data_IF_587724187317
#
_entry.id   IF_587724187317
#
_cell.length_a   1.000
_cell.length_b   1.000
_cell.length_c   1.000
_cell.angle_alpha   90.00
_cell.angle_beta   90.00
_cell.angle_gamma   90.00
#
_symmetry.space_group_name_H-M   'P 1'
#
loop_
_entity.id
_entity.type
_entity.pdbx_description
1 polymer ?
#
# COMPACT_ATOMS: atom_id res chain seq x y z
N UNK A 1 9.94 8.82 -0.49
CA UNK A 1 11.10 8.14 -0.73
C UNK A 1 11.92 7.26 -0.17
N UNK A 2 12.55 7.63 1.09
CA UNK A 2 12.48 6.75 2.21
C UNK A 2 11.01 5.60 2.43
N UNK A 3 10.01 5.81 2.17
CA UNK A 3 9.33 4.90 2.87
C UNK A 3 9.02 3.72 1.68
N UNK A 4 8.84 4.45 0.34
CA UNK A 4 9.05 3.65 -0.53
C UNK A 4 10.69 2.57 -1.28
N UNK A 5 11.50 3.23 -0.70
CA UNK A 5 12.37 2.02 -0.46
C UNK A 5 12.64 1.09 0.28
N UNK A 6 12.08 1.71 1.69
CA UNK A 6 11.84 0.69 2.90
C UNK A 6 10.65 -0.56 2.64
N UNK A 7 10.11 0.17 2.23
CA UNK A 7 8.29 -0.78 1.17
C UNK A 7 9.32 -1.75 0.48
N UNK A 8 9.67 -1.22 -0.49
CA UNK A 8 10.25 -2.24 -1.31
C UNK A 8 11.32 -3.16 -1.57
N UNK A 9 11.89 -2.96 -0.54
CA UNK A 9 12.83 -3.44 0.28
C UNK A 9 12.29 -4.53 1.27
N UNK A 10 11.07 -4.01 1.92
CA UNK A 10 10.11 -5.33 2.58
C UNK A 10 9.34 -6.62 1.64
N UNK A 11 9.43 -5.63 0.82
CA UNK A 11 8.33 -6.40 -0.30
C UNK A 11 9.36 -7.83 -1.03
N UNK A 12 10.55 -7.60 -0.92
CA UNK A 12 11.78 -8.77 -1.07
C UNK A 12 11.61 -9.69 0.20
N UNK A 13 10.95 -9.42 1.33
CA UNK A 13 11.55 -10.20 2.58
C UNK A 13 10.40 -10.74 3.27
N UNK A 14 8.90 -10.40 2.82
CA UNK A 14 7.83 -10.18 3.35
C UNK A 14 6.60 -10.95 2.56
N UNK A 15 6.20 -11.58 3.58
CA UNK A 15 4.83 -12.11 2.86
C UNK A 15 3.32 -10.99 2.27
N UNK A 16 2.81 -11.04 1.14
CA UNK A 16 1.55 -10.81 0.75
C UNK A 16 0.57 -10.22 2.02
N UNK A 17 0.04 -11.47 2.86
CA UNK A 17 -0.32 -11.20 4.15
C UNK A 17 0.33 -10.01 5.30
N UNK A 18 1.43 -9.64 5.45
CA UNK A 18 2.06 -8.90 6.54
C UNK A 18 2.19 -7.58 5.83
N UNK A 19 1.64 -6.98 4.00
CA UNK A 19 1.58 -5.92 3.79
C UNK A 19 0.59 -5.31 3.70
N UNK A 20 -0.70 -6.50 3.60
CA UNK A 20 -1.92 -6.09 3.78
C UNK A 20 -2.41 -5.31 5.41
N UNK A 21 -1.79 -6.02 6.26
CA UNK A 21 -2.08 -5.47 7.65
C UNK A 21 -1.31 -4.42 7.41
N UNK A 22 -0.14 -4.22 7.17
CA UNK A 22 0.56 -3.12 7.04
C UNK A 22 0.01 -1.42 6.48
N UNK A 23 -0.77 -1.56 4.85
CA UNK A 23 -1.57 -0.73 5.29
C UNK A 23 -3.05 -0.48 6.11
N UNK A 24 -3.35 -1.15 6.62
CA UNK A 24 -4.00 -0.92 8.20
C UNK A 24 -3.45 -0.01 8.84
N UNK A 25 -1.93 -1.11 9.29
CA UNK A 25 -1.46 -0.12 10.38
C UNK A 25 -1.05 1.69 9.77
N UNK A 26 -1.04 1.25 9.09
CA UNK A 26 -0.90 3.20 7.83
C UNK A 26 -2.26 3.76 8.30
N UNK A 27 -3.41 3.59 8.35
CA UNK A 27 -4.42 4.10 8.76
C UNK A 27 -4.50 4.57 10.39
N UNK A 28 -4.23 4.03 11.67
CA UNK A 28 -4.29 5.05 12.66
C UNK A 28 -2.50 6.13 12.69
N UNK A 29 -1.91 5.32 12.30
CA UNK A 29 -0.51 6.40 12.14
C UNK A 29 -0.96 8.18 11.69
N UNK A 30 -2.00 7.50 10.55
CA UNK A 30 -2.33 9.01 9.44
C UNK A 30 -2.81 9.34 10.61
N UNK A 31 -4.46 8.80 11.40
CA UNK A 31 -5.23 9.32 12.25
C UNK A 31 -4.49 10.09 13.02
N UNK A 32 -3.67 9.95 13.83
CA UNK A 32 -2.39 10.35 14.94
C UNK A 32 -1.63 11.31 14.67
N UNK A 33 -1.26 11.77 13.70
CA UNK A 33 0.04 12.30 12.94
C UNK A 33 -1.19 13.47 12.38
N UNK A 34 -2.42 13.36 11.78
CA UNK A 34 -3.48 14.30 11.80
C UNK A 34 -4.27 15.25 12.94
N UNK A 35 -4.24 14.57 14.15
CA UNK A 35 -4.15 14.71 15.51
C UNK A 35 -3.00 15.85 15.84
N UNK A 36 -2.14 15.31 15.49
CA UNK A 36 -0.84 16.52 16.17
C UNK A 36 -0.54 17.72 14.85
N UNK A 37 -0.53 17.52 14.05
CA UNK A 37 -0.24 18.07 12.64
C UNK A 37 -1.21 19.32 12.34
N UNK A 38 -2.54 18.88 12.30
CA UNK A 38 -4.22 19.43 11.53
C UNK A 38 -4.90 19.82 13.23
N UNK A 39 -4.74 19.37 14.24
CA UNK A 39 -5.55 19.67 15.20
C UNK A 39 -6.73 18.98 15.27
N UNK A 40 -6.97 18.18 14.65
CA UNK A 40 -8.21 17.58 14.06
C UNK A 40 -9.01 16.77 15.30
N UNK A 41 -9.97 17.47 15.74
CA UNK A 41 -11.18 16.88 16.78
C UNK A 41 -11.57 15.09 16.16
N UNK A 42 -10.93 14.28 16.25
CA UNK A 42 -11.76 13.03 16.04
C UNK A 42 -12.81 12.43 16.66
N UNK A 43 -13.67 12.15 16.30
CA UNK A 43 -15.40 11.62 17.34
C UNK A 43 -14.72 10.27 17.33
N UNK A 44 -15.21 9.42 18.23
CA UNK A 44 -15.66 8.30 18.42
C UNK A 44 -15.69 7.07 17.36
N UNK A 45 -16.63 7.85 16.51
CA UNK A 45 -17.36 7.11 15.17
C UNK A 45 -15.84 6.89 14.22
N UNK A 46 -14.85 7.95 14.12
CA UNK A 46 -13.83 7.34 13.52
C UNK A 46 -13.23 5.89 13.94
N UNK A 47 -12.68 6.32 15.39
CA UNK A 47 -11.72 5.18 15.80
C UNK A 47 -13.08 3.94 16.16
N UNK A 48 -14.13 3.97 15.66
CA UNK A 48 -15.02 2.84 15.60
C UNK A 48 -15.02 2.06 13.90
N UNK A 49 -14.70 2.72 12.74
CA UNK A 49 -14.11 2.66 11.78
C UNK A 49 -13.11 2.27 11.32
N UNK A 50 -12.16 2.66 12.32
CA UNK A 50 -10.79 2.36 12.05
C UNK A 50 -11.10 0.86 12.63
N UNK A 51 -11.36 0.19 13.81
CA UNK A 51 -11.27 -0.65 14.26
C UNK A 51 -12.26 -1.60 13.75
N UNK A 52 -13.21 -1.45 13.01
CA UNK A 52 -13.73 -2.15 12.09
C UNK A 52 -12.81 -3.02 10.91
N UNK A 53 -11.87 -2.14 10.48
CA UNK A 53 -11.30 -2.30 9.27
C UNK A 53 -9.89 -2.65 9.83
N UNK A 54 -9.50 -2.73 10.82
CA UNK A 54 -8.30 -3.71 11.46
C UNK A 54 -8.69 -4.96 11.72
N UNK A 55 -10.32 -5.17 12.11
CA UNK A 55 -11.14 -6.52 12.07
C UNK A 55 -11.19 -7.07 10.91
N UNK A 56 -11.77 -6.64 9.82
CA UNK A 56 -12.15 -6.90 8.69
C UNK A 56 -10.50 -7.39 7.61
N UNK A 57 -9.67 -6.77 7.76
CA UNK A 57 -8.45 -7.10 7.45
C UNK A 57 -7.42 -8.28 8.09
N UNK A 58 -7.66 -8.39 9.49
CA UNK A 58 -7.36 -9.63 10.22
C UNK A 58 -8.20 -10.52 10.05
N UNK A 59 -9.12 -10.58 9.62
CA UNK A 59 -10.10 -11.86 9.35
C UNK A 59 -9.79 -12.20 7.69
N UNK A 60 -9.13 -11.49 7.14
CA UNK A 60 -8.93 -11.81 5.45
C UNK A 60 -7.61 -12.81 5.62
N UNK A 61 -6.44 -12.03 6.43
CA UNK A 61 -5.70 -12.57 6.58
C UNK A 61 -5.88 -14.41 7.16
N UNK A 62 -6.64 -14.61 8.01
CA UNK A 62 -7.20 -15.32 8.64
C UNK A 62 -8.04 -16.19 7.26
N UNK A 63 -8.02 -16.01 6.60
CA UNK A 63 -9.07 -16.35 5.38
C UNK A 63 -8.04 -17.13 4.47
N UNK A 64 -6.61 -16.34 4.50
CA UNK A 64 -5.79 -16.74 3.92
C UNK A 64 -4.62 -17.74 4.59
N UNK A 65 -4.68 -18.18 5.31
CA UNK A 65 -3.87 -18.84 6.10
C UNK A 65 -4.57 -19.69 6.57
N UNK A 66 -6.08 -20.23 6.53
CA UNK A 66 -6.43 -20.99 6.20
C UNK A 66 -6.93 -22.11 4.97
N UNK A 67 -7.14 -20.62 4.29
CA UNK A 67 -6.82 -21.55 2.42
C UNK A 67 -5.60 -22.17 2.16
N UNK A 68 -4.53 -21.41 2.74
CA UNK A 68 -3.01 -22.43 2.62
C UNK A 68 -3.17 -23.70 3.04
N UNK A 69 -3.79 -23.45 4.60
CA UNK A 69 -3.76 -24.88 5.20
C UNK A 69 -4.35 -25.92 4.61
N UNK A 70 -5.99 -25.79 3.98
CA UNK A 70 -7.16 -26.68 3.51
C UNK A 70 -6.58 -26.97 1.94
N UNK A 71 -5.87 -25.99 1.29
CA UNK A 71 -5.03 -26.46 0.14
C UNK A 71 -3.71 -27.76 0.54
N UNK A 72 -2.80 -27.18 1.83
CA UNK A 72 -2.07 -28.36 1.90
C UNK A 72 -2.26 -29.79 2.72
N UNK A 73 -3.75 -29.72 3.31
CA UNK A 73 -4.25 -30.92 3.48
C UNK A 73 -4.69 -31.75 2.78
N UNK A 74 -5.13 -31.54 1.30
CA UNK A 74 -4.75 -32.46 0.47
C UNK A 74 -3.58 -33.02 -0.54
N UNK A 75 -2.80 -32.30 -0.09
CA UNK A 75 -1.37 -32.90 -0.70
C UNK A 75 -1.10 -33.96 0.57
N UNK A 76 -0.76 -35.04 0.58
CA UNK A 76 -0.56 -35.83 1.82
C UNK A 76 1.06 -36.03 1.15
N UNK A 77 2.24 -35.78 1.35
CA UNK A 77 3.31 -35.33 1.37
C UNK A 77 3.81 -35.44 2.31
N UNK A 78 4.67 -36.62 3.04
CA UNK A 78 5.16 -37.06 4.41
C UNK A 78 6.35 -35.68 4.91
N UNK A 79 6.31 -35.40 6.00
CA UNK A 79 7.01 -34.39 6.85
C UNK A 79 8.09 -33.94 6.42
N UNK A 80 7.89 -32.84 6.05
CA UNK A 80 9.36 -31.93 5.52
C UNK A 80 9.89 -31.43 6.67
N UNK A 81 10.90 -32.33 7.10
CA UNK A 81 12.12 -32.67 7.82
C UNK A 81 12.85 -30.80 8.42
N UNK A 82 11.90 -30.71 9.45
CA UNK A 82 12.63 -29.03 10.09
C UNK A 82 13.88 -29.52 10.43
N UNK A 83 15.01 -29.62 9.36
CA UNK A 83 16.29 -29.44 9.28
C UNK A 83 16.92 -27.93 9.13
N UNK A 84 17.41 -27.59 10.13
CA UNK A 84 18.62 -26.78 10.11
C UNK A 84 18.30 -25.34 9.42
N UNK A 85 17.86 -24.31 9.39
CA UNK A 85 17.81 -23.35 8.74
C UNK A 85 17.50 -22.19 9.54
N UNK A 86 16.65 -22.30 10.41
CA UNK A 86 15.93 -21.76 11.51
C UNK A 86 16.54 -19.92 11.56
N UNK A 87 17.62 -20.51 11.93
CA UNK A 87 18.23 -18.98 12.22
C UNK A 87 17.93 -17.51 11.44
N UNK A 88 18.35 -18.24 10.13
CA UNK A 88 18.48 -17.06 8.72
C UNK A 88 17.11 -16.25 8.48
N UNK A 89 15.73 -17.76 8.61
CA UNK A 89 15.00 -17.39 7.88
C UNK A 89 13.68 -16.24 8.87
N UNK A 90 14.17 -16.79 10.02
CA UNK A 90 13.55 -15.91 11.13
C UNK A 90 13.71 -14.24 11.14
N UNK A 91 15.85 -14.48 11.23
CA UNK A 91 15.35 -12.97 11.17
C UNK A 91 15.43 -12.20 9.48
N UNK A 92 15.14 -12.45 8.99
CA UNK A 92 14.81 -12.28 7.62
C UNK A 92 13.48 -11.40 7.50
N UNK A 93 12.65 -12.80 7.32
CA UNK A 93 11.21 -12.01 8.08
C UNK A 93 10.80 -11.22 9.08
N UNK A 94 11.68 -11.34 10.16
CA UNK A 94 11.74 -10.42 11.56
C UNK A 94 12.04 -8.53 10.85
N UNK A 95 12.97 -8.69 10.04
CA UNK A 95 13.61 -7.40 9.36
C UNK A 95 12.67 -7.16 8.53
N UNK A 96 11.96 -7.76 7.48
CA UNK A 96 11.05 -7.48 6.45
C UNK A 96 9.81 -6.94 7.67
N UNK A 97 9.21 -7.58 8.45
CA UNK A 97 8.06 -6.75 9.82
C UNK A 97 8.53 -5.58 10.07
N UNK A 98 10.15 -5.38 10.50
CA UNK A 98 10.52 -4.19 11.08
C UNK A 98 10.52 -2.95 9.85
N UNK A 99 10.85 -3.53 8.78
CA UNK A 99 11.12 -2.44 7.43
C UNK A 99 9.22 -2.11 7.28
N UNK A 100 8.36 -3.05 7.17
CA UNK A 100 7.00 -2.83 7.01
C UNK A 100 6.45 -2.04 7.65
N UNK A 101 6.84 -1.97 9.16
CA UNK A 101 6.04 -1.15 10.00
C UNK A 101 6.69 0.04 10.14
N UNK A 102 7.32 0.44 9.59
CA UNK A 102 8.59 1.53 9.46
C UNK A 102 7.81 2.21 8.50
N UNK A 103 7.79 1.46 7.01
CA UNK A 103 7.46 1.97 5.67
C UNK A 103 5.60 2.63 6.15
N UNK A 104 4.61 1.79 6.82
CA UNK A 104 3.29 2.15 7.28
C UNK A 104 3.91 3.84 8.09
N UNK A 105 4.40 3.81 9.27
CA UNK A 105 4.87 4.96 9.68
C UNK A 105 4.96 6.25 8.48
N UNK A 106 5.78 6.25 7.94
CA UNK A 106 6.40 6.84 6.84
C UNK A 106 5.20 7.24 6.12
N UNK A 107 4.57 6.32 5.68
CA UNK A 107 3.36 6.52 4.48
C UNK A 107 2.40 7.04 5.15
N UNK A 108 1.83 7.03 6.60
CA UNK A 108 0.98 8.16 7.38
C UNK A 108 1.44 9.38 7.71
N UNK A 109 2.58 9.27 7.37
CA UNK A 109 3.25 10.94 8.03
C UNK A 109 3.12 11.34 6.97
N UNK A 110 3.53 11.18 5.27
CA UNK A 110 3.73 11.02 4.19
C UNK A 110 2.47 12.00 3.70
N UNK A 111 1.51 11.24 3.83
CA UNK A 111 0.13 11.27 3.14
C UNK A 111 -0.64 12.26 4.44
N UNK A 112 -0.14 12.84 5.65
CA UNK A 112 -0.64 14.11 6.23
C UNK A 112 -0.27 15.14 5.84
N UNK A 113 1.35 14.71 5.79
CA UNK A 113 2.11 16.06 4.65
C UNK A 113 1.85 16.93 4.09
N UNK A 114 1.23 16.13 3.07
CA UNK A 114 0.58 15.99 1.95
C UNK A 114 -0.64 16.87 1.64
N UNK A 115 -1.54 16.50 3.06
CA UNK A 115 -2.59 17.17 3.21
C UNK A 115 -2.59 18.63 3.39
N UNK A 116 -1.21 18.84 4.35
CA UNK A 116 -0.96 19.93 5.02
C UNK A 116 -0.28 20.79 3.96
N UNK A 117 0.04 19.80 2.95
CA UNK A 117 0.79 21.04 2.21
C UNK A 117 -0.58 21.74 0.97
N UNK A 118 -1.09 20.79 0.90
CA UNK A 118 -2.25 20.96 -0.23
C UNK A 118 -3.38 22.09 0.30
N UNK A 119 -3.72 22.12 1.43
CA UNK A 119 -4.30 22.89 2.15
C UNK A 119 -3.76 24.29 2.01
N UNK A 120 -2.47 24.39 2.72
CA UNK A 120 -1.85 25.75 2.31
C UNK A 120 -1.39 26.54 1.13
N UNK A 121 -1.21 25.26 0.27
CA UNK A 121 -0.29 26.25 -0.70
C UNK A 121 -1.14 25.71 -2.01
N UNK A 122 -2.31 24.77 -1.91
CA UNK A 122 -3.13 24.81 -2.72
C UNK A 122 -2.51 23.48 -3.84
N UNK A 123 -3.52 21.99 -4.24
CA UNK A 123 -3.07 21.41 -5.14
C UNK A 123 -2.27 21.01 -6.31
N UNK A 124 -2.56 22.95 -7.14
CA UNK A 124 -1.53 22.80 -8.49
C UNK A 124 -0.44 23.14 -8.20
N UNK A 125 0.25 24.07 -7.05
CA UNK A 125 1.67 24.10 -6.40
C UNK A 125 1.86 22.89 -5.80
N UNK A 126 1.71 22.35 -5.10
CA UNK A 126 2.16 21.12 -4.90
C UNK A 126 2.32 20.43 -6.08
N UNK A 127 1.17 20.01 -7.02
CA UNK A 127 1.71 18.78 -8.46
C UNK A 127 2.39 19.80 -9.02
N UNK A 128 3.11 21.30 -8.86
CA UNK A 128 4.16 21.32 -9.73
C UNK A 128 5.23 21.11 -9.10
N UNK A 129 5.55 21.56 -7.23
CA UNK A 129 7.09 21.53 -6.69
C UNK A 129 7.04 20.51 -5.89
N UNK A 130 6.52 19.62 -5.56
CA UNK A 130 6.95 18.26 -5.24
C UNK A 130 7.39 16.78 -6.32
N UNK A 131 6.42 17.01 -7.21
CA UNK A 131 6.83 15.71 -7.80
C UNK A 131 8.30 16.51 -8.43
N UNK A 132 8.23 17.94 -9.18
CA UNK A 132 9.89 18.63 -9.75
C UNK A 132 11.00 17.69 -8.76
N UNK A 133 10.84 18.36 -6.80
CA UNK A 133 12.02 18.12 -6.47
C UNK A 133 12.29 16.40 -6.36
N UNK A 134 11.20 15.26 -6.46
CA UNK A 134 10.88 13.88 -6.57
C UNK A 134 12.01 13.80 -7.32
N UNK A 135 11.80 14.08 -8.59
CA UNK A 135 12.49 13.53 -9.50
C UNK A 135 13.94 13.78 -9.55
N UNK A 136 14.33 15.07 -9.14
CA UNK A 136 15.60 15.13 -8.58
C UNK A 136 16.38 14.15 -7.67
N UNK A 137 15.43 14.01 -6.39
CA UNK A 137 15.86 12.84 -5.45
C UNK A 137 16.19 11.37 -5.96
N UNK A 138 15.54 11.20 -7.02
CA UNK A 138 14.87 10.05 -7.31
C UNK A 138 15.83 9.59 -8.39
N UNK A 139 16.33 10.53 -9.21
CA UNK A 139 17.47 10.60 -9.83
C UNK A 139 18.87 9.87 -9.15
N UNK A 140 19.27 10.68 -8.27
CA UNK A 140 19.93 11.16 -7.58
C UNK A 140 20.17 9.77 -6.61
N UNK A 141 19.11 9.27 -6.24
CA UNK A 141 18.63 7.85 -5.47
C UNK A 141 19.62 6.77 -6.43
N UNK A 142 18.27 6.76 -7.75
CA UNK A 142 19.15 5.25 -8.67
C UNK A 142 20.44 5.81 -9.36
N UNK A 143 21.30 6.35 -9.30
CA UNK A 143 22.28 6.87 -9.93
C UNK A 143 23.18 6.36 -8.68
N UNK A 144 22.68 7.01 -7.21
CA UNK A 144 23.90 6.13 -5.86
C UNK A 144 23.65 4.28 -5.59
N UNK A 145 22.73 4.00 -5.64
CA UNK A 145 22.24 2.33 -5.60
C UNK A 145 22.19 1.58 -6.50
N UNK A 146 21.58 1.51 -7.87
CA UNK A 146 21.26 1.11 -8.69
C UNK A 146 22.23 0.90 -10.11
N UNK A 147 23.64 1.67 -9.78
CA UNK A 147 24.48 1.89 -10.76
C UNK A 147 24.64 0.33 -11.38
N UNK A 148 25.10 -0.68 -11.15
CA UNK A 148 24.73 -2.07 -11.85
C UNK A 148 23.72 -2.62 -12.13
N UNK A 149 22.62 -2.30 -12.09
CA UNK A 149 21.18 -2.90 -12.62
C UNK A 149 20.84 -1.75 -13.88
N UNK A 150 21.31 -0.21 -13.55
CA UNK A 150 21.07 0.75 -14.63
C UNK A 150 22.33 0.56 -15.91
N UNK A 151 23.42 -0.24 -15.42
CA UNK A 151 24.41 -0.46 -17.10
C UNK A 151 24.22 -1.74 -17.19
N UNK A 152 23.25 -2.84 -16.56
CA UNK A 152 22.81 -3.73 -17.33
C UNK A 152 21.60 -3.25 -18.44
N UNK A 153 20.90 -2.37 -17.61
CA UNK A 153 19.52 -1.77 -18.77
C UNK A 153 20.36 -1.12 -19.90
N UNK A 154 21.39 -0.40 -19.54
CA UNK A 154 21.31 0.61 -20.67
C UNK A 154 22.54 -0.22 -22.15
N UNK A 155 23.32 -1.29 -21.60
CA UNK A 155 23.95 -1.97 -22.54
C UNK A 155 22.84 -3.00 -22.84
N UNK A 156 21.91 -3.87 -22.42
CA UNK A 156 20.41 -4.55 -23.18
C UNK A 156 19.52 -3.46 -23.79
N UNK A 157 19.78 -2.32 -23.66
CA UNK A 157 18.98 -1.53 -25.16
C UNK A 157 20.30 -0.86 -25.94
N UNK A 158 21.42 -0.70 -25.50
CA UNK A 158 22.46 -0.05 -26.52
C UNK A 158 22.95 -1.65 -27.33
N UNK A 159 23.02 -2.95 -26.74
CA UNK A 159 23.48 -4.11 -27.79
C UNK A 159 23.04 -5.10 -28.58
N UNK A 160 21.22 -4.81 -28.13
CA UNK A 160 20.16 -5.84 -28.65
C UNK A 160 18.98 -5.05 -28.91
N UNK A 161 19.07 -4.38 -30.56
CA UNK A 161 17.94 -4.14 -31.22
C UNK A 161 17.50 -5.72 -31.74
N UNK A 162 16.41 -6.70 -30.32
CA UNK A 162 16.02 -7.58 -30.51
C UNK A 162 14.37 -7.34 -29.65
N UNK A 163 13.55 -6.65 -30.49
CA UNK A 163 12.23 -7.03 -30.11
C UNK A 163 12.23 -7.04 -28.91
N UNK A 164 12.03 -5.61 -27.97
CA UNK A 164 11.75 -5.74 -26.84
C UNK A 164 10.11 -5.98 -27.30
N UNK A 165 8.77 -6.32 -26.79
CA UNK A 165 7.55 -6.72 -27.41
C UNK A 165 7.02 -5.35 -27.37
N UNK A 166 6.66 -4.99 -28.44
CA UNK A 166 5.89 -3.62 -28.34
C UNK A 166 4.70 -3.32 -27.51
N UNK A 167 4.09 -4.69 -26.66
CA UNK A 167 3.06 -4.98 -25.78
C UNK A 167 3.82 -4.55 -24.40
N UNK A 168 5.25 -4.98 -23.92
CA UNK A 168 5.96 -4.68 -22.79
C UNK A 168 6.27 -3.01 -22.92
N UNK A 169 6.28 -1.90 -23.87
CA UNK A 169 6.88 -0.97 -23.99
C UNK A 169 5.27 -0.32 -23.33
N UNK A 170 4.02 -0.73 -24.17
CA UNK A 170 2.62 -0.51 -24.03
C UNK A 170 2.15 -0.46 -22.42
N UNK A 171 2.58 -1.42 -21.92
CA UNK A 171 2.15 -2.15 -20.49
C UNK A 171 3.26 -1.35 -19.54
N UNK A 172 4.33 -1.22 -19.54
CA UNK A 172 5.17 0.18 -19.36
C UNK A 172 4.35 1.96 -18.85
N UNK A 173 4.04 2.25 -20.50
CA UNK A 173 3.78 3.38 -20.71
C UNK A 173 2.56 3.49 -20.06
N UNK A 174 1.42 2.58 -20.14
CA UNK A 174 -0.04 2.17 -19.39
C UNK A 174 0.20 2.35 -18.19
N UNK A 175 0.96 2.07 -17.38
CA UNK A 175 1.39 2.08 -15.65
C UNK A 175 1.66 3.47 -15.66
N UNK A 176 2.95 4.16 -15.94
CA UNK A 176 3.28 5.34 -15.64
C UNK A 176 1.96 6.57 -16.20
N UNK A 177 0.88 5.92 -17.16
CA UNK A 177 0.13 6.90 -17.24
C UNK A 177 -1.04 6.84 -16.00
N UNK A 178 -1.07 5.38 -15.67
CA UNK A 178 -2.35 5.24 -15.14
C UNK A 178 -1.70 6.16 -13.72
N UNK A 179 -0.73 5.87 -13.12
CA UNK A 179 -0.10 6.01 -11.81
C UNK A 179 0.42 7.77 -11.59
N UNK A 180 0.33 8.46 -13.11
CA UNK A 180 0.41 9.91 -12.90
C UNK A 180 -0.94 9.91 -12.84
N UNK A 181 -2.16 9.39 -13.45
CA UNK A 181 -3.56 10.33 -13.17
C UNK A 181 -3.99 9.58 -11.33
N UNK A 182 -3.33 8.68 -10.88
CA UNK A 182 -4.10 8.77 -9.71
C UNK A 182 -3.38 9.98 -8.74
N UNK A 183 -2.10 10.09 -8.94
CA UNK A 183 -1.26 10.75 -8.25
C UNK A 183 -2.36 12.70 -8.64
N UNK A 184 -3.07 12.84 -9.54
CA UNK A 184 -3.50 13.99 -10.19
C UNK A 184 -4.56 13.95 -9.27
N UNK A 185 -5.89 13.04 -9.12
CA UNK A 185 -6.47 12.46 -8.64
C UNK A 185 -6.87 12.63 -7.22
N UNK A 186 -5.56 12.12 -7.01
CA UNK A 186 -5.17 12.23 -5.18
C UNK A 186 -4.75 13.63 -4.99
N UNK A 187 -4.15 14.32 -5.16
CA UNK A 187 -4.12 15.33 -5.01
C UNK A 187 -4.82 16.48 -4.83
N UNK A 188 -5.98 16.29 -5.99
CA UNK A 188 -7.14 17.04 -5.69
C UNK A 188 -8.31 16.45 -5.08
N UNK A 189 -8.44 14.94 -4.30
CA UNK A 189 -9.15 14.82 -3.71
C UNK A 189 -9.14 15.17 -2.52
N UNK A 190 -7.79 15.20 -1.92
CA UNK A 190 -7.16 15.62 -0.75
C UNK A 190 -8.05 16.97 -0.05
N UNK A 191 -8.38 18.07 -1.00
CA UNK A 191 -8.80 19.07 -0.96
C UNK A 191 -10.24 19.19 -0.51
N UNK A 192 -10.96 18.10 -0.82
CA UNK A 192 -12.36 18.10 -0.34
C UNK A 192 -12.29 16.77 0.49
N UNK A 193 -11.56 16.07 0.72
CA UNK A 193 -11.67 15.18 1.99
C UNK A 193 -9.94 14.84 2.84
N UNK A 194 -10.01 14.49 3.73
CA UNK A 194 -8.72 14.07 4.58
C UNK A 194 -7.90 12.84 3.94
N UNK A 195 -6.85 12.96 4.49
CA UNK A 195 -5.99 11.94 3.90
C UNK A 195 -6.11 10.40 4.43
N UNK A 196 -6.75 10.35 6.14
CA UNK A 196 -6.99 9.54 6.28
C UNK A 196 -8.59 9.00 5.63
N UNK A 197 -9.28 9.70 5.02
CA UNK A 197 -10.50 8.88 4.05
C UNK A 197 -9.27 8.43 2.77
N UNK A 198 -8.54 9.10 2.26
CA UNK A 198 -8.52 8.59 1.30
C UNK A 198 -7.13 7.03 1.23
N UNK A 199 -7.03 7.29 2.59
CA UNK A 199 -6.08 5.96 3.18
C UNK A 199 -6.79 4.65 3.29
N UNK A 200 -8.20 4.92 3.74
CA UNK A 200 -9.13 4.25 3.90
C UNK A 200 -9.29 3.78 2.76
N UNK A 201 -10.48 4.41 1.56
CA UNK A 201 -10.30 4.40 0.56
C UNK A 201 -9.52 3.13 -0.61
N UNK A 202 -8.33 3.33 -0.13
CA UNK A 202 -7.50 2.35 -0.74
C UNK A 202 -8.12 0.63 -0.23
N UNK A 203 -7.68 0.80 1.16
CA UNK A 203 -8.81 -0.62 1.18
C UNK A 203 -9.99 -1.34 0.64
N UNK A 204 -10.88 -0.55 0.28
CA UNK A 204 -11.94 -1.19 -0.75
C UNK A 204 -11.16 -1.32 -2.15
N UNK A 205 -10.38 -0.77 -2.74
CA UNK A 205 -9.95 -0.93 -3.93
C UNK A 205 -9.20 -2.48 -4.20
N UNK A 206 -8.75 -2.76 -3.12
CA UNK A 206 -7.91 -4.31 -2.54
C UNK A 206 -9.20 -5.10 -3.02
N UNK A 207 -10.66 -4.72 -2.32
CA UNK A 207 -11.55 -5.44 -2.52
C UNK A 207 -12.63 -5.82 -3.72
N UNK A 208 -12.30 -4.24 -5.10
CA UNK A 208 -12.48 -4.80 -6.50
C UNK A 208 -11.98 -5.29 -6.89
N UNK A 209 -10.42 -5.52 -6.80
CA UNK A 209 -9.38 -6.27 -7.34
C UNK A 209 -9.71 -7.64 -7.12
N UNK A 210 -10.12 -8.08 -5.79
CA UNK A 210 -10.69 -9.16 -5.24
C UNK A 210 -11.60 -9.93 -6.23
N UNK A 211 -12.96 -9.18 -6.16
CA UNK A 211 -13.99 -9.72 -6.95
C UNK A 211 -13.64 -9.88 -8.48
N UNK A 212 -13.55 -8.78 -9.42
CA UNK A 212 -12.75 -9.00 -10.61
C UNK A 212 -11.81 -10.27 -10.55
N UNK A 213 -10.42 -10.52 -9.37
CA UNK A 213 -10.02 -11.68 -9.49
C UNK A 213 -11.05 -13.15 -9.75
N UNK A 214 -12.04 -13.01 -8.99
CA UNK A 214 -13.16 -14.33 -8.28
C UNK A 214 -13.39 -14.39 -9.88
N UNK A 215 -14.02 -13.15 -10.60
CA UNK A 215 -14.96 -13.14 -12.13
C UNK A 215 -13.80 -13.63 -13.25
N UNK A 216 -13.01 -13.23 -12.69
CA UNK A 216 -12.17 -13.46 -14.31
C UNK A 216 -10.73 -14.78 -14.34
N UNK A 217 -10.94 -14.73 -12.87
CA UNK A 217 -9.80 -16.20 -12.83
C UNK A 217 -10.29 -17.40 -12.05
N UNK A 218 -11.40 -17.20 -12.02
CA UNK A 218 -13.00 -18.41 -11.32
C UNK A 218 -12.19 -19.18 -10.07
N UNK A 219 -11.08 -18.48 -9.69
CA UNK A 219 -10.33 -18.85 -7.89
C UNK A 219 -12.05 -18.72 -6.89
N UNK A 220 -11.50 -20.27 -6.27
CA UNK A 220 -12.72 -20.72 -5.20
C UNK A 220 -11.96 -19.49 -4.26
N UNK A 221 -12.93 -19.00 -3.35
CA UNK A 221 -12.39 -18.31 -2.31
C UNK A 221 -13.43 -18.99 -1.18
N UNK A 222 -12.68 -18.47 0.14
CA UNK A 222 -13.70 -18.96 1.51
C UNK A 222 -14.62 -18.34 1.67
N UNK A 223 -15.96 -18.72 2.10
CA UNK A 223 -17.01 -17.69 2.76
C UNK A 223 -16.37 -16.31 3.70
N UNK A 224 -14.80 -16.78 4.46
CA UNK A 224 -14.72 -16.21 4.98
C UNK A 224 -14.36 -14.55 4.34
N UNK A 225 -13.52 -14.63 3.57
CA UNK A 225 -13.30 -13.26 2.60
C UNK A 225 -14.65 -12.11 2.52
N UNK A 226 -15.30 -13.18 2.19
CA UNK A 226 -17.15 -12.13 1.87
C UNK A 226 -17.19 -11.46 2.96
N UNK A 227 -17.18 -11.99 4.32
CA UNK A 227 -17.73 -11.93 5.71
C UNK A 227 -16.44 -10.60 6.17
N UNK A 228 -15.17 -10.95 6.14
CA UNK A 228 -13.89 -9.87 6.17
C UNK A 228 -14.11 -8.27 5.03
N UNK A 229 -14.84 -8.64 4.13
CA UNK A 229 -15.53 -7.68 3.45
C UNK A 229 -16.61 -6.59 3.94
N UNK A 230 -17.55 -7.48 4.00
CA UNK A 230 -19.10 -6.36 5.11
C UNK A 230 -18.18 -6.11 5.97
N UNK A 231 -16.96 -6.51 6.76
CA UNK A 231 -16.25 -5.51 8.23
C UNK A 231 -15.68 -4.55 7.75
N UNK A 232 -15.02 -4.93 6.43
CA UNK A 232 -14.31 -3.32 6.25
C UNK A 232 -15.15 -2.35 5.45
N UNK A 233 -15.95 -2.67 4.56
CA UNK A 233 -17.22 -1.86 4.48
C UNK A 233 -17.74 -1.18 4.91
N UNK A 234 -18.63 -1.87 5.99
CA UNK A 234 -19.01 -1.26 6.90
C UNK A 234 -18.20 -0.06 7.70
N UNK A 235 -17.10 -0.08 8.47
CA UNK A 235 -16.17 0.54 8.84
C UNK A 235 -15.54 1.56 7.55
N UNK A 236 -15.85 1.64 6.84
CA UNK A 236 -15.35 2.94 5.29
C UNK A 236 -16.36 3.33 5.73
N UNK A 237 -17.71 2.82 5.23
CA UNK A 237 -18.78 3.89 5.53
C UNK A 237 -18.92 4.74 6.69
N UNK A 238 -18.49 4.11 8.29
CA UNK A 238 -18.68 4.28 9.05
C UNK A 238 -17.90 5.70 9.83
N UNK A 239 -16.97 5.73 8.70
CA UNK A 239 -15.82 6.69 8.59
C UNK A 239 -16.17 7.78 8.00
N UNK A 240 -16.69 7.56 6.51
CA UNK A 240 -17.14 8.30 5.76
C UNK A 240 -18.62 9.26 6.07
N UNK A 241 -19.21 8.55 6.74
CA UNK A 241 -20.53 9.22 7.31
C UNK A 241 -20.22 10.18 8.34
N UNK A 242 -19.12 10.50 8.39
CA UNK A 242 -19.13 12.07 9.07
C UNK A 242 -17.73 12.53 9.13
N UNK A 243 -17.35 13.68 8.36
CA UNK A 243 -16.14 14.08 7.90
C UNK A 243 -15.86 14.64 9.26
N UNK A 244 -14.53 14.46 9.64
CA UNK A 244 -13.81 15.01 10.64
C UNK A 244 -13.89 16.74 10.11
N UNK A 245 -14.02 17.93 11.13
CA UNK A 245 -14.72 18.92 10.87
C UNK A 245 -13.28 19.43 10.84
N UNK A 246 -13.07 20.05 9.74
CA UNK A 246 -11.57 20.72 9.71
C UNK A 246 -11.97 22.35 10.57
N UNK A 247 -11.23 22.49 11.71
CA UNK A 247 -11.49 24.24 11.61
C UNK A 247 -10.70 24.91 10.33
N UNK A 248 -11.99 25.99 9.85
CA UNK A 248 -11.63 26.90 9.31
C UNK A 248 -10.09 27.94 9.71
N UNK A 249 -9.05 27.56 9.10
CA UNK A 249 -7.67 28.06 9.31
C UNK A 249 -7.89 29.62 8.94
#
# INVERSE_FOLDING_TARGET
MHSFWATLAAYNYTSITSIQLLDCASVPTAMIVSFFLLRHRYTWTHLLGVVLCIGGTCLMVLADILNKRDNSVTINYPNRTQSNETNGTYQTVMLGDMLAILGAILYGISSVLQEYIVEKDGASTYLAWCPMVSVFLFLMYSIALERKQLAKILTSFGLHTRSIPMFAIAYFFGYVTSMFVLDILMAYTITNVSAALINLSFHTTDVYALLVGIWLFGVKFHILYFVAYGFIMAGVIIFALRRPLTPAI
#
